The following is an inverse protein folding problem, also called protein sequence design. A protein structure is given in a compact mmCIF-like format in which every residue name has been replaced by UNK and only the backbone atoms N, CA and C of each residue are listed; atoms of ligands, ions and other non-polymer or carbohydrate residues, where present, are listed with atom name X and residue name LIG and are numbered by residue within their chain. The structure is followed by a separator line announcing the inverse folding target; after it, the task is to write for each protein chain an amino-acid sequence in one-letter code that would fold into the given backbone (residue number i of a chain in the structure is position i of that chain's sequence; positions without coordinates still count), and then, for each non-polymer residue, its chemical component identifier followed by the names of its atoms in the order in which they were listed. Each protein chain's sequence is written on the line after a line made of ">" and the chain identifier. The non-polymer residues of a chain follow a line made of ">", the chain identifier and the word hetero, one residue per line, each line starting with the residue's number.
data_IF_751887030042
#
_entry.id   IF_751887030042
#
_cell.length_a   1.000
_cell.length_b   1.000
_cell.length_c   1.000
_cell.angle_alpha   90.00
_cell.angle_beta   90.00
_cell.angle_gamma   90.00
#
_symmetry.space_group_name_H-M   'P 1'
#
loop_
_entity.id
_entity.type
_entity.pdbx_description
1 polymer ?
#
# COMPACT_ATOMS: atom_id res chain seq x y z
N UNK A 1 19.22 2.83 -15.98
CA UNK A 1 17.94 2.59 -15.16
C UNK A 1 18.42 0.59 -14.88
N UNK A 2 18.21 0.39 -13.61
CA UNK A 2 18.59 -0.99 -13.48
C UNK A 2 17.18 -1.61 -13.94
N UNK A 3 17.37 -3.01 -14.06
CA UNK A 3 16.75 -4.07 -14.35
C UNK A 3 14.83 -4.27 -14.12
N UNK A 4 15.24 -4.23 -12.38
CA UNK A 4 14.15 -4.25 -11.78
C UNK A 4 13.00 -2.75 -11.58
N UNK A 5 14.25 -1.41 -12.56
CA UNK A 5 13.35 -0.64 -12.17
C UNK A 5 12.77 -0.27 -13.52
N UNK A 6 13.39 -1.04 -14.78
CA UNK A 6 13.01 -0.98 -16.19
C UNK A 6 11.45 -1.96 -16.08
N UNK A 7 11.43 -3.34 -15.07
CA UNK A 7 10.54 -4.18 -15.00
C UNK A 7 9.25 -3.79 -14.17
N UNK A 8 9.42 -2.54 -13.18
CA UNK A 8 8.45 -2.05 -12.87
C UNK A 8 7.87 -0.66 -13.75
N UNK A 9 8.60 -0.04 -14.28
CA UNK A 9 8.37 0.96 -15.30
C UNK A 9 7.48 0.14 -16.30
N UNK A 10 7.52 -0.85 -17.15
CA UNK A 10 6.85 -2.06 -17.65
C UNK A 10 5.96 -2.55 -17.42
N UNK A 11 5.52 -2.55 -16.16
CA UNK A 11 4.54 -3.50 -15.46
C UNK A 11 3.05 -3.32 -16.17
N UNK A 12 2.73 -4.18 -16.62
CA UNK A 12 0.59 -4.61 -17.04
C UNK A 12 0.16 -4.43 -15.58
N UNK A 13 0.29 -5.05 -14.28
CA UNK A 13 -0.64 -4.82 -13.65
C UNK A 13 0.49 -5.01 -12.21
N UNK A 14 0.07 -3.37 -11.56
CA UNK A 14 0.52 -2.98 -10.46
C UNK A 14 -0.41 -2.90 -9.45
N UNK A 15 -0.07 -3.25 -8.24
CA UNK A 15 -0.54 -3.15 -6.85
C UNK A 15 0.08 -1.22 -6.57
N UNK A 16 -0.42 -0.30 -6.14
CA UNK A 16 -0.06 0.66 -5.66
C UNK A 16 -0.99 1.15 -4.08
N UNK A 17 0.10 0.97 -2.96
CA UNK A 17 -0.24 1.38 -1.97
C UNK A 17 0.06 2.99 -1.62
N UNK A 18 -0.70 3.21 -0.99
CA UNK A 18 -1.10 4.61 -0.65
C UNK A 18 -0.75 5.15 1.07
N UNK A 19 -0.23 5.65 1.45
CA UNK A 19 -0.04 5.88 3.00
C UNK A 19 -0.58 6.36 3.72
N UNK A 20 -1.52 6.69 4.63
CA UNK A 20 -2.35 7.95 5.58
C UNK A 20 -2.09 9.20 5.27
N UNK A 21 -0.53 9.21 5.94
CA UNK A 21 0.22 10.63 5.70
C UNK A 21 -0.26 11.39 4.33
N UNK A 22 -0.32 10.65 3.24
CA UNK A 22 -0.28 11.12 1.58
C UNK A 22 -1.39 11.35 1.48
N UNK A 23 -2.63 11.30 2.73
CA UNK A 23 -4.56 11.31 2.04
C UNK A 23 -5.40 12.31 3.71
N UNK A 24 -4.71 12.49 4.68
CA UNK A 24 -4.76 12.63 5.74
C UNK A 24 -3.71 14.33 5.94
N UNK A 25 -4.79 15.52 6.43
CA UNK A 25 -3.78 16.34 7.03
C UNK A 25 -3.53 16.40 8.26
N UNK A 26 -2.64 16.88 8.81
CA UNK A 26 -2.13 17.11 10.80
C UNK A 26 -3.44 17.65 11.65
N UNK A 27 -4.21 18.14 10.75
CA UNK A 27 -5.47 18.57 11.84
C UNK A 27 -6.60 17.76 11.72
N UNK A 28 -6.46 16.79 11.26
CA UNK A 28 -7.61 15.62 10.47
C UNK A 28 -8.35 16.06 9.15
N UNK A 29 -8.99 15.29 8.97
CA UNK A 29 -9.41 15.03 7.51
C UNK A 29 -9.09 14.71 6.42
N UNK A 30 -9.44 14.32 5.24
CA UNK A 30 -8.89 14.00 3.76
C UNK A 30 -8.23 15.35 2.91
N UNK A 31 -7.21 15.13 2.33
CA UNK A 31 -6.62 16.06 2.09
C UNK A 31 -7.20 15.52 0.35
N UNK A 32 -8.18 16.30 0.01
CA UNK A 32 -8.54 16.15 -1.34
C UNK A 32 -7.70 16.52 -2.52
N UNK A 33 -6.66 17.92 -2.53
CA UNK A 33 -5.72 18.04 -2.99
C UNK A 33 -4.97 16.88 -3.49
N UNK A 34 -4.23 16.64 -2.08
CA UNK A 34 -3.79 15.41 -2.10
C UNK A 34 -3.88 14.38 -3.38
N UNK A 35 -4.95 13.74 -2.65
CA UNK A 35 -5.62 12.94 -3.25
C UNK A 35 -6.09 13.19 -4.98
N UNK A 36 -6.20 14.23 -5.17
CA UNK A 36 -6.74 14.38 -6.57
C UNK A 36 -5.35 13.91 -7.39
N UNK A 37 -4.08 14.94 -6.48
CA UNK A 37 -2.57 14.65 -7.74
C UNK A 37 -2.43 12.75 -7.72
N UNK A 38 -2.62 12.15 -6.48
CA UNK A 38 -2.41 10.51 -6.54
C UNK A 38 -3.33 9.92 -7.63
N UNK A 39 -4.97 10.19 -7.83
CA UNK A 39 -5.51 10.26 -8.95
C UNK A 39 -5.45 10.28 -10.34
N UNK A 40 -4.53 11.43 -10.29
CA UNK A 40 -3.92 11.84 -11.97
C UNK A 40 -2.84 11.16 -12.08
N UNK A 41 -2.36 10.38 -10.95
CA UNK A 41 -0.64 9.99 -11.26
C UNK A 41 -1.35 8.52 -11.85
N UNK A 42 -2.32 8.06 -11.22
CA UNK A 42 -2.74 6.51 -11.10
C UNK A 42 -3.35 6.69 -12.52
N UNK A 43 -4.53 7.50 -13.35
CA UNK A 43 -5.30 7.38 -14.28
C UNK A 43 -3.89 7.64 -15.59
N UNK A 44 -2.79 8.51 -15.00
CA UNK A 44 -1.96 8.58 -16.00
C UNK A 44 -1.37 6.83 -16.33
N UNK A 45 -0.95 6.01 -15.48
CA UNK A 45 -0.84 4.85 -15.29
C UNK A 45 -1.77 3.73 -15.93
N UNK A 46 -3.16 4.17 -15.84
CA UNK A 46 -3.64 3.15 -16.68
C UNK A 46 -4.09 3.68 -18.09
N UNK A 47 -4.10 4.97 -18.18
CA UNK A 47 -3.91 4.87 -20.21
C UNK A 47 -2.53 4.73 -20.91
N UNK A 48 -1.82 4.90 -20.01
CA UNK A 48 -0.62 4.24 -20.77
C UNK A 48 -0.79 2.45 -20.90
N UNK A 49 -1.62 1.74 -20.19
CA UNK A 49 -1.92 0.23 -20.29
C UNK A 49 -1.79 -0.51 -19.49
N UNK A 50 -1.40 -0.12 -18.27
CA UNK A 50 -1.70 -0.90 -17.14
C UNK A 50 -2.92 -0.82 -15.79
N UNK A 51 -3.19 -2.18 -16.05
CA UNK A 51 -4.34 -2.29 -14.92
C UNK A 51 -3.53 -1.73 -12.95
N UNK A 52 -4.46 -0.89 -12.53
CA UNK A 52 -3.67 -0.59 -11.67
C UNK A 52 -4.91 -0.68 -10.08
N UNK A 53 -4.63 -1.59 -9.15
CA UNK A 53 -5.36 -2.01 -7.94
C UNK A 53 -4.50 -0.76 -6.86
N UNK A 54 -5.44 -0.32 -6.24
CA UNK A 54 -5.25 1.14 -5.26
C UNK A 54 -4.79 0.32 -3.36
N UNK A 55 -4.17 0.30 -2.65
CA UNK A 55 -4.40 0.22 -1.68
C UNK A 55 -4.19 1.07 -0.39
N UNK A 56 -5.57 1.51 -0.09
CA UNK A 56 -5.83 2.82 0.38
C UNK A 56 -5.69 3.07 1.69
N UNK A 57 -4.90 3.73 2.64
CA UNK A 57 -4.79 4.35 3.90
C UNK A 57 -5.95 5.10 4.64
N UNK A 58 -5.99 5.57 5.62
CA UNK A 58 -6.27 6.99 6.26
C UNK A 58 -7.51 6.69 6.65
N UNK A 59 -7.95 5.88 6.87
CA UNK A 59 -9.77 5.73 7.00
C UNK A 59 -9.90 6.24 8.56
N UNK A 60 -9.28 5.73 9.28
CA UNK A 60 -9.29 6.39 10.96
C UNK A 60 -8.81 7.67 10.76
N UNK A 61 -7.61 8.33 9.88
CA UNK A 61 -7.44 9.90 10.29
C UNK A 61 -8.46 10.53 9.20
N UNK A 62 -9.20 9.97 8.43
CA UNK A 62 -10.24 10.63 8.20
C UNK A 62 -11.72 10.96 8.65
N UNK A 63 -11.76 10.17 9.51
CA UNK A 63 -12.99 9.89 10.13
C UNK A 63 -12.95 11.14 11.95
N UNK A 64 -11.63 11.60 11.99
CA UNK A 64 -11.50 11.94 13.32
C UNK A 64 -12.56 13.08 13.39
N UNK A 65 -12.16 14.21 12.27
CA UNK A 65 -12.73 15.50 12.07
C UNK A 65 -14.01 15.60 12.24
N UNK A 66 -15.06 15.13 11.44
CA UNK A 66 -15.96 14.45 11.47
C UNK A 66 -16.62 14.14 12.74
N UNK A 67 -16.01 13.15 13.79
CA UNK A 67 -16.63 12.60 15.12
C UNK A 67 -16.44 14.07 16.32
N UNK A 68 -15.32 15.06 16.04
CA UNK A 68 -15.25 16.07 16.83
C UNK A 68 -13.86 15.39 17.54
N UNK A 69 -13.33 14.38 17.32
CA UNK A 69 -11.89 13.77 17.84
C UNK A 69 -10.58 14.80 17.44
N UNK A 70 -9.80 15.38 18.26
CA UNK A 70 -8.81 15.94 18.17
C UNK A 70 -7.51 15.04 18.15
N UNK A 71 -7.57 13.97 18.48
CA UNK A 71 -6.47 13.06 18.64
C UNK A 71 -6.82 11.76 17.79
N UNK A 72 -5.78 10.81 17.29
CA UNK A 72 -6.23 9.39 17.33
C UNK A 72 -6.62 8.92 19.06
N UNK A 73 -7.50 8.18 18.53
CA UNK A 73 -8.18 7.14 19.83
C UNK A 73 -7.09 6.01 19.65
N UNK A 74 -7.14 5.67 21.41
CA UNK A 74 -6.43 4.79 21.74
C UNK A 74 -6.82 3.36 21.69
N UNK A 75 -8.17 3.52 22.28
CA UNK A 75 -9.36 2.21 22.53
C UNK A 75 -10.20 1.63 21.09
N UNK A 76 -9.68 0.21 21.14
CA UNK A 76 -10.21 -0.66 19.77
C UNK A 76 -11.81 0.04 18.98
N UNK A 77 -12.82 0.16 20.01
CA UNK A 77 -14.03 0.75 19.29
C UNK A 77 -13.78 2.16 18.96
N UNK A 78 -13.39 3.06 19.55
CA UNK A 78 -13.30 4.53 19.01
C UNK A 78 -12.39 4.48 17.85
N UNK A 79 -11.53 3.63 17.57
CA UNK A 79 -10.75 3.86 16.38
C UNK A 79 -11.74 3.33 15.35
N UNK A 80 -12.37 1.94 15.32
CA UNK A 80 -13.33 1.32 14.80
C UNK A 80 -14.49 2.30 14.13
N UNK A 81 -14.80 2.89 15.35
CA UNK A 81 -15.63 4.08 15.17
C UNK A 81 -15.24 5.03 14.12
N UNK A 82 -14.44 5.50 14.05
CA UNK A 82 -13.75 6.59 13.10
C UNK A 82 -13.16 6.26 12.17
N UNK A 83 -12.53 4.66 11.62
CA UNK A 83 -12.31 4.19 10.76
C UNK A 83 -13.51 3.78 10.30
N UNK A 84 -15.13 3.15 10.71
CA UNK A 84 -16.33 3.33 9.66
C UNK A 84 -16.65 4.38 8.86
N UNK A 85 -16.39 5.78 9.90
CA UNK A 85 -16.83 7.13 9.28
C UNK A 85 -15.77 7.64 8.24
N UNK A 86 -14.83 7.18 8.32
CA UNK A 86 -13.31 7.65 7.64
C UNK A 86 -13.79 7.38 6.25
N UNK A 87 -14.01 5.56 6.49
CA UNK A 87 -14.08 5.04 5.01
C UNK A 87 -15.14 5.28 4.25
N UNK A 88 -16.05 5.88 4.08
CA UNK A 88 -17.48 6.10 4.31
C UNK A 88 -16.57 7.74 3.20
N UNK A 89 -15.91 8.48 4.13
CA UNK A 89 -15.43 9.89 3.24
C UNK A 89 -14.08 9.45 2.30
N UNK A 90 -12.89 8.29 2.66
CA UNK A 90 -12.16 8.13 2.20
C UNK A 90 -13.15 7.34 0.46
N UNK A 91 -13.62 6.63 0.30
CA UNK A 91 -14.30 5.76 -0.53
C UNK A 91 -15.20 7.22 -1.18
N UNK A 92 -15.71 8.05 -1.10
CA UNK A 92 -16.42 8.94 -1.89
C UNK A 92 -15.45 9.77 -2.79
N UNK A 93 -14.38 10.42 -1.72
CA UNK A 93 -13.18 11.34 -2.42
C UNK A 93 -12.44 10.53 -3.62
N UNK A 94 -12.40 9.13 -3.64
CA UNK A 94 -11.62 8.27 -4.53
C UNK A 94 -12.52 8.42 -5.25
N UNK A 95 -13.58 8.16 -5.45
CA UNK A 95 -15.52 8.08 -6.31
C UNK A 95 -15.48 9.26 -7.23
N UNK A 96 -15.15 10.23 -6.34
CA UNK A 96 -14.96 11.67 -7.06
C UNK A 96 -14.03 11.90 -7.72
N UNK A 97 -12.92 11.83 -7.19
CA UNK A 97 -11.56 11.94 -8.04
C UNK A 97 -11.42 11.13 -9.13
N UNK A 98 -11.96 10.19 -9.65
CA UNK A 98 -11.40 9.29 -10.63
C UNK A 98 -12.89 9.30 -11.15
N UNK A 99 -13.83 9.93 -11.16
CA UNK A 99 -15.38 10.34 -11.99
C UNK A 99 -14.72 11.57 -12.85
N UNK A 100 -13.55 12.26 -12.88
CA UNK A 100 -12.86 13.34 -13.40
C UNK A 100 -12.86 13.06 -14.71
N UNK A 101 -12.50 11.79 -14.86
CA UNK A 101 -12.02 10.76 -15.76
C UNK A 101 -12.91 9.62 -16.60
N UNK A 102 -13.77 10.07 -16.00
CA UNK A 102 -15.16 8.78 -16.05
C UNK A 102 -14.74 7.32 -15.49
N UNK A 103 -14.12 6.96 -14.76
CA UNK A 103 -13.66 5.83 -14.37
C UNK A 103 -15.03 5.38 -13.13
N UNK A 104 -14.92 4.00 -12.97
CA UNK A 104 -15.89 3.71 -11.80
C UNK A 104 -15.13 2.94 -10.60
N UNK A 105 -15.24 3.52 -9.65
CA UNK A 105 -14.80 2.45 -8.52
C UNK A 105 -15.18 2.19 -7.33
N UNK A 106 -14.32 0.71 -7.41
CA UNK A 106 -15.00 -0.26 -6.45
C UNK A 106 -14.62 -0.29 -5.16
N UNK A 107 -14.84 -0.49 -4.34
CA UNK A 107 -14.33 -0.45 -2.69
C UNK A 107 -14.56 -1.97 -2.53
N UNK A 108 -13.43 -2.54 -1.68
CA UNK A 108 -12.77 -3.41 -1.22
C UNK A 108 -12.32 -3.57 -0.01
N UNK A 109 -13.22 -4.36 0.91
CA UNK A 109 -12.64 -4.12 2.17
C UNK A 109 -12.25 -6.25 2.84
N UNK A 110 -10.90 -5.97 3.24
CA UNK A 110 -10.16 -7.04 3.52
C UNK A 110 -9.75 -7.31 5.27
N UNK A 111 -9.61 -8.14 5.91
CA UNK A 111 -8.97 -8.60 6.40
C UNK A 111 -8.16 -9.63 6.73
N UNK A 112 -7.26 -9.93 7.86
CA UNK A 112 -6.33 -10.45 7.33
C UNK A 112 -6.85 -12.19 7.13
N UNK A 113 -7.71 -12.57 7.94
CA UNK A 113 -8.44 -13.56 8.27
C UNK A 113 -9.35 -13.93 6.73
N UNK A 114 -9.83 -12.92 5.75
CA UNK A 114 -10.36 -12.99 4.41
C UNK A 114 -9.48 -13.36 3.73
N UNK A 115 -8.00 -13.14 3.68
CA UNK A 115 -6.57 -13.26 2.72
C UNK A 115 -6.22 -14.63 3.16
N UNK A 116 -6.49 -14.90 4.48
CA UNK A 116 -5.75 -16.46 5.11
C UNK A 116 -6.49 -17.72 4.38
N UNK A 117 -8.04 -17.50 4.53
CA UNK A 117 -9.09 -18.03 4.33
C UNK A 117 -9.03 -18.53 2.65
N UNK A 118 -8.37 -19.89 2.56
CA UNK A 118 -9.19 -20.38 0.93
C UNK A 118 -10.29 -20.16 0.70
N UNK A 119 -11.78 -19.91 1.19
CA UNK A 119 -12.81 -19.60 0.01
C UNK A 119 -12.88 -18.13 0.12
N UNK A 120 -11.88 -17.29 1.33
CA UNK A 120 -12.43 -15.47 1.36
C UNK A 120 -11.36 -15.11 0.12
N UNK A 121 -10.41 -15.82 0.57
CA UNK A 121 -9.53 -15.55 -0.63
C UNK A 121 -9.84 -15.47 -2.11
N UNK A 122 -9.95 -16.35 -2.63
CA UNK A 122 -10.61 -16.71 -3.20
C UNK A 122 -11.99 -15.73 -4.25
N UNK A 123 -12.57 -15.54 -3.56
CA UNK A 123 -13.40 -14.87 -3.60
C UNK A 123 -13.00 -13.64 -4.10
N UNK A 124 -11.83 -12.80 -2.89
CA UNK A 124 -11.91 -11.38 -3.06
C UNK A 124 -11.17 -11.62 -4.55
N UNK A 125 -10.20 -12.66 -4.73
CA UNK A 125 -9.17 -12.69 -5.98
C UNK A 125 -10.32 -12.49 -7.42
N UNK A 126 -11.51 -13.33 -7.38
CA UNK A 126 -12.30 -13.09 -8.47
C UNK A 126 -13.21 -11.55 -8.47
N UNK A 127 -13.21 -10.92 -7.18
CA UNK A 127 -13.69 -9.79 -7.18
C UNK A 127 -12.87 -8.68 -8.29
N UNK A 128 -11.71 -8.61 -7.45
CA UNK A 128 -10.79 -8.07 -7.98
C UNK A 128 -10.58 -8.25 -9.74
N UNK A 129 -10.43 -9.57 -10.08
CA UNK A 129 -10.20 -9.56 -11.17
C UNK A 129 -11.35 -9.57 -12.11
N UNK A 130 -12.83 -9.73 -11.44
CA UNK A 130 -13.94 -9.08 -12.39
C UNK A 130 -13.70 -7.52 -12.63
N UNK A 131 -13.61 -6.59 -11.16
CA UNK A 131 -13.54 -5.03 -11.11
C UNK A 131 -12.65 -4.93 -12.78
N UNK A 132 -11.45 -5.45 -12.50
CA UNK A 132 -10.45 -5.00 -13.66
C UNK A 132 -11.43 -5.23 -14.67
N UNK A 133 -11.93 -6.53 -15.02
CA UNK A 133 -12.47 -6.59 -16.43
C UNK A 133 -13.42 -6.00 -16.95
N UNK A 134 -13.90 -5.31 -16.04
CA UNK A 134 -15.44 -4.00 -16.02
C UNK A 134 -14.80 -3.17 -15.94
N UNK A 135 -13.00 -2.64 -16.10
CA UNK A 135 -12.28 -0.96 -16.10
C UNK A 135 -12.79 -0.35 -14.84
N UNK A 136 -13.49 -0.77 -13.90
CA UNK A 136 -13.44 -0.53 -12.54
C UNK A 136 -12.39 -0.68 -11.98
N UNK A 137 -11.76 0.78 -10.91
CA UNK A 137 -10.58 1.21 -10.36
C UNK A 137 -11.11 0.28 -9.11
N UNK A 138 -10.25 -0.67 -8.33
CA UNK A 138 -10.52 -1.51 -7.49
C UNK A 138 -9.16 -0.53 -6.08
N UNK A 139 -10.31 -0.24 -4.89
CA UNK A 139 -9.73 0.56 -4.18
C UNK A 139 -9.92 0.03 -2.68
N UNK A 140 -8.52 -1.28 -2.73
CA UNK A 140 -8.54 -2.33 -1.28
C UNK A 140 -8.22 -1.24 -0.25
N UNK A 141 -8.82 -1.67 1.37
CA UNK A 141 -8.16 -1.31 2.45
C UNK A 141 -8.89 -2.51 3.32
N UNK A 142 -8.01 -2.20 4.23
CA UNK A 142 -8.15 -3.05 5.73
C UNK A 142 -9.98 -2.93 6.17
N UNK A 143 -10.58 -3.51 6.45
CA UNK A 143 -11.58 -3.73 7.40
C UNK A 143 -11.39 -3.63 8.88
N UNK A 144 -11.00 -2.19 9.31
CA UNK A 144 -11.04 -2.11 10.65
C UNK A 144 -12.42 -1.93 11.31
N UNK A 145 -13.51 -1.95 10.77
CA UNK A 145 -14.78 -2.02 11.41
C UNK A 145 -15.16 -3.72 12.44
N UNK A 146 -13.93 -4.76 11.86
CA UNK A 146 -14.04 -5.83 12.04
C UNK A 146 -12.82 -6.54 12.94
N UNK A 147 -11.99 -5.97 12.32
CA UNK A 147 -10.38 -6.21 12.34
C UNK A 147 -9.89 -5.89 13.72
N UNK A 148 -9.64 -7.24 14.79
CA UNK A 148 -9.41 -7.62 15.93
C UNK A 148 -7.80 -6.91 15.93
N UNK A 149 -7.54 -6.96 17.49
CA UNK A 149 -6.27 -6.57 17.91
C UNK A 149 -5.66 -7.36 17.33
N UNK A 150 -5.66 -8.12 17.29
CA UNK A 150 -4.29 -9.53 17.07
C UNK A 150 -4.46 -9.85 15.48
N UNK A 151 -5.12 -9.52 14.82
CA UNK A 151 -5.62 -9.93 13.49
C UNK A 151 -5.49 -8.88 12.38
N UNK A 152 -4.87 -7.05 12.91
CA UNK A 152 -4.89 -5.98 12.50
C UNK A 152 -3.39 -6.34 11.45
N UNK A 153 -3.69 -5.75 10.11
CA UNK A 153 -2.30 -5.78 9.48
C UNK A 153 -1.39 -4.90 10.24
N UNK A 154 -2.14 -3.87 10.83
CA UNK A 154 -1.04 -2.55 11.67
C UNK A 154 -0.62 -1.58 10.87
N UNK A 155 -0.24 -1.64 9.48
CA UNK A 155 -0.44 -0.81 8.56
C UNK A 155 -0.69 -2.14 7.02
N UNK A 156 -1.47 -0.84 6.15
CA UNK A 156 -1.49 -1.39 4.66
C UNK A 156 -0.58 -2.02 4.04
N UNK A 157 0.82 -1.76 4.67
CA UNK A 157 2.29 -2.13 3.62
C UNK A 157 2.05 -3.57 3.45
N UNK A 158 1.82 -4.40 4.59
CA UNK A 158 1.59 -5.84 4.49
C UNK A 158 0.31 -6.17 3.32
N UNK A 159 -0.58 -5.76 3.66
CA UNK A 159 -2.53 -6.04 3.45
C UNK A 159 -1.65 -5.85 1.61
N UNK A 160 -0.80 -4.44 1.28
CA UNK A 160 -0.47 -4.09 -0.50
C UNK A 160 0.05 -5.49 -0.79
N UNK A 161 1.29 -5.79 -0.47
CA UNK A 161 2.01 -7.24 -0.35
C UNK A 161 1.22 -8.64 -0.35
N UNK A 162 0.31 -8.44 0.20
CA UNK A 162 -0.68 -10.19 -0.28
C UNK A 162 -1.79 -9.82 -0.65
N UNK A 163 -2.08 -8.19 -1.38
CA UNK A 163 -3.32 -8.34 -2.85
C UNK A 163 -1.99 -8.30 -3.79
N UNK A 164 -0.94 -7.41 -3.96
CA UNK A 164 0.06 -7.93 -5.38
C UNK A 164 0.03 -9.17 -5.63
N UNK A 165 0.37 -10.21 -4.69
CA UNK A 165 0.57 -11.37 -4.82
C UNK A 165 -0.91 -11.98 -5.21
N UNK A 166 -2.27 -11.50 -4.34
CA UNK A 166 -3.38 -12.07 -4.61
C UNK A 166 -3.57 -12.01 -6.10
N UNK A 167 -3.53 -10.82 -6.67
CA UNK A 167 -4.36 -10.27 -8.11
C UNK A 167 -2.89 -11.00 -9.24
N UNK A 168 -1.38 -11.30 -8.55
CA UNK A 168 -0.48 -11.72 -9.71
C UNK A 168 0.04 -10.51 -9.98
N UNK A 169 0.25 -9.26 -9.37
CA UNK A 169 1.02 -8.14 -10.23
C UNK A 169 2.35 -8.16 -10.57
N UNK A 170 2.40 -7.74 -11.27
CA UNK A 170 4.39 -7.42 -11.74
C UNK A 170 4.73 -6.49 -11.07
N UNK A 171 4.33 -5.92 -10.40
CA UNK A 171 4.84 -4.63 -9.53
C UNK A 171 3.97 -4.60 -8.35
N UNK A 172 4.86 -3.82 -7.14
CA UNK A 172 4.16 -3.22 -6.00
C UNK A 172 4.68 -1.86 -5.79
N UNK A 173 4.33 -0.57 -5.44
CA UNK A 173 4.50 0.74 -5.42
C UNK A 173 4.11 0.79 -4.20
N UNK A 174 4.96 1.16 -3.04
CA UNK A 174 4.88 1.70 -2.12
C UNK A 174 4.71 3.18 -1.77
N UNK A 175 3.96 4.64 -1.70
CA UNK A 175 3.70 5.25 -1.77
C UNK A 175 4.07 5.92 -0.25
N UNK A 176 4.55 6.39 0.79
CA UNK A 176 4.90 6.68 1.55
C UNK A 176 5.06 8.47 2.23
N UNK A 177 5.66 8.73 3.38
CA UNK A 177 6.18 9.72 3.74
C UNK A 177 7.99 9.91 3.43
N UNK A 178 8.30 8.92 3.24
CA UNK A 178 9.88 8.50 2.97
C UNK A 178 10.15 8.52 1.71
N UNK A 179 11.06 9.30 1.14
CA UNK A 179 11.69 9.11 -0.26
C UNK A 179 12.51 7.56 -0.54
N UNK A 180 12.39 6.88 0.42
CA UNK A 180 13.51 5.75 0.33
C UNK A 180 13.79 5.07 1.81
N UNK A 181 15.05 3.86 1.57
CA UNK A 181 15.55 3.08 2.62
C UNK A 181 16.86 4.04 2.52
N UNK A 182 17.66 4.21 3.52
CA UNK A 182 18.44 4.85 3.65
C UNK A 182 19.59 3.89 4.74
N UNK A 183 21.02 3.63 4.63
CA UNK A 183 21.54 3.03 5.51
C UNK A 183 21.57 3.04 6.85
N UNK A 184 21.14 4.36 7.41
CA UNK A 184 21.13 4.83 8.69
C UNK A 184 19.77 6.04 8.69
N UNK A 185 19.74 6.49 10.02
CA UNK A 185 18.97 7.19 10.15
C UNK A 185 18.81 9.24 9.97
N UNK A 186 18.01 9.18 8.58
CA UNK A 186 18.40 10.31 7.52
C UNK A 186 18.67 11.84 8.42
N UNK A 187 17.77 11.65 9.78
CA UNK A 187 17.75 12.53 10.68
C UNK A 187 19.11 13.39 11.16
N UNK A 188 19.59 12.38 11.41
CA UNK A 188 20.74 12.17 12.09
C UNK A 188 22.36 12.44 11.30
N UNK A 189 21.98 13.09 10.01
CA UNK A 189 22.70 13.36 8.79
C UNK A 189 23.94 12.18 8.91
N UNK A 190 24.55 12.05 7.33
CA UNK A 190 25.67 11.54 6.83
C UNK A 190 25.02 9.69 6.37
N UNK A 191 23.68 9.46 6.72
CA UNK A 191 22.65 8.80 5.68
C UNK A 191 22.55 8.52 4.30
N UNK A 192 23.00 7.92 3.71
CA UNK A 192 22.71 7.76 1.77
C UNK A 192 21.58 6.74 1.59
N UNK A 193 21.07 7.29 0.94
CA UNK A 193 19.59 6.60 0.12
C UNK A 193 20.08 5.36 -0.66
N UNK A 194 19.99 4.18 -0.70
CA UNK A 194 20.13 2.72 -1.15
C UNK A 194 18.84 2.76 -1.97
N UNK A 195 20.06 2.83 -3.74
CA UNK A 195 18.89 3.27 -4.42
C UNK A 195 18.09 1.77 -4.91
N UNK A 196 18.98 0.39 -4.48
CA UNK A 196 18.43 -0.64 -4.64
C UNK A 196 19.04 -1.94 -3.75
N UNK A 197 18.00 -2.94 -3.57
CA UNK A 197 17.83 -4.10 -2.89
C UNK A 197 17.76 -5.38 -3.42
N UNK A 198 18.88 -5.78 -3.98
CA UNK A 198 18.83 -7.29 -4.61
C UNK A 198 18.71 -8.22 -4.27
N UNK A 199 19.79 -8.48 -2.74
CA UNK A 199 19.76 -9.66 -2.21
C UNK A 199 19.40 -9.46 -0.71
N UNK A 200 18.90 -10.01 0.46
CA UNK A 200 18.55 -9.74 1.75
C UNK A 200 19.87 -9.27 2.25
N UNK A 201 21.39 -9.51 2.05
CA UNK A 201 22.49 -9.06 2.29
C UNK A 201 22.62 -7.93 2.28
N UNK A 202 21.87 -6.81 1.51
CA UNK A 202 22.20 -5.54 1.05
C UNK A 202 21.30 -4.89 2.00
N UNK A 203 20.45 -5.43 2.85
CA UNK A 203 20.20 -5.47 3.76
C UNK A 203 20.55 -5.20 5.33
N UNK A 204 21.76 -6.22 5.68
CA UNK A 204 22.60 -6.02 6.79
C UNK A 204 23.12 -4.89 7.36
N UNK A 205 23.11 -4.79 8.48
CA UNK A 205 23.30 -3.27 9.40
C UNK A 205 22.66 -2.14 9.15
N UNK A 206 21.22 -1.92 8.01
CA UNK A 206 20.22 -1.18 8.13
C UNK A 206 19.35 -1.28 9.25
N UNK A 207 19.33 -0.30 9.95
CA UNK A 207 18.30 -0.24 11.36
C UNK A 207 17.29 0.29 10.89
N UNK A 208 16.62 -0.23 11.05
CA UNK A 208 14.81 0.03 10.59
C UNK A 208 13.83 0.78 11.86
N UNK A 209 14.05 2.22 11.68
CA UNK A 209 13.32 3.07 12.75
C UNK A 209 12.62 2.61 12.90
N UNK A 210 11.60 2.86 14.26
CA UNK A 210 10.05 3.28 14.47
C UNK A 210 8.91 4.18 14.03
N UNK A 211 7.90 4.47 13.29
CA UNK A 211 7.72 5.17 12.45
C UNK A 211 7.52 6.58 13.40
N UNK A 212 7.21 7.57 12.61
CA UNK A 212 6.72 8.64 12.89
C UNK A 212 5.19 9.14 13.25
N UNK A 213 5.69 10.25 13.59
CA UNK A 213 4.08 10.72 14.47
C UNK A 213 2.17 10.50 13.82
N UNK A 214 2.38 10.49 12.84
CA UNK A 214 1.37 10.37 11.30
C UNK A 214 0.93 8.90 11.27
N UNK A 215 1.62 7.84 10.95
CA UNK A 215 1.54 6.70 10.44
C UNK A 215 1.82 5.50 12.09
N UNK A 216 0.97 4.54 11.68
CA UNK A 216 1.05 2.90 12.20
C UNK A 216 2.33 2.49 11.78
N UNK A 217 3.10 2.91 10.48
CA UNK A 217 3.68 2.09 9.82
C UNK A 217 5.17 2.64 9.70
N UNK A 218 6.14 1.52 10.52
CA UNK A 218 7.71 2.28 10.42
C UNK A 218 8.22 1.81 9.41
N UNK A 219 9.70 2.09 9.31
CA UNK A 219 10.24 1.42 8.38
C UNK A 219 10.48 0.23 8.35
N UNK A 220 10.29 -0.75 9.31
CA UNK A 220 10.43 -1.82 9.58
C UNK A 220 9.36 -2.83 8.83
N UNK A 221 8.10 -2.33 8.93
CA UNK A 221 6.70 -2.34 8.31
C UNK A 221 6.76 -2.38 6.71
N UNK A 222 7.71 -1.47 6.07
CA UNK A 222 7.81 -1.21 4.92
C UNK A 222 8.72 -2.21 4.10
N UNK A 223 9.86 -2.32 4.96
CA UNK A 223 10.89 -3.88 4.66
C UNK A 223 10.53 -5.08 4.67
N UNK A 224 9.30 -5.22 5.91
CA UNK A 224 8.71 -6.47 6.20
C UNK A 224 7.59 -6.80 4.84
N UNK A 225 7.11 -5.84 4.42
CA UNK A 225 5.91 -5.99 3.31
C UNK A 225 6.79 -5.74 1.45
N UNK A 226 7.61 -5.04 1.68
CA UNK A 226 8.47 -5.28 0.18
C UNK A 226 9.74 -6.46 0.50
N UNK A 227 10.15 -7.24 1.30
CA UNK A 227 10.77 -8.44 1.35
C UNK A 227 9.64 -9.55 0.93
N UNK A 228 8.10 -9.30 1.61
CA UNK A 228 7.09 -10.42 1.38
C UNK A 228 6.77 -10.28 0.02
N UNK A 229 7.01 -9.10 -0.86
CA UNK A 229 6.70 -9.02 -2.00
C UNK A 229 7.88 -9.57 -3.07
N UNK A 230 8.47 -9.55 -2.55
CA UNK A 230 9.91 -9.76 -3.46
C UNK A 230 10.20 -10.87 -3.42
N UNK A 231 9.97 -11.80 -2.31
CA UNK A 231 10.38 -13.30 -2.32
C UNK A 231 8.92 -14.24 -2.83
N UNK A 232 7.34 -13.21 -3.06
CA UNK A 232 6.43 -13.55 -3.67
C UNK A 232 6.80 -13.73 -5.44
N UNK A 233 7.96 -13.19 -5.54
CA UNK A 233 8.27 -12.60 -6.97
C UNK A 233 7.65 -11.26 -8.03
N UNK A 234 7.54 -10.46 -7.31
CA UNK A 234 6.92 -9.01 -7.12
C UNK A 234 7.96 -7.64 -6.95
N UNK A 235 8.69 -7.34 -7.92
CA UNK A 235 9.91 -6.51 -7.27
C UNK A 235 8.83 -5.12 -6.80
N UNK A 236 9.16 -4.52 -6.04
CA UNK A 236 8.86 -3.10 -4.69
C UNK A 236 9.49 -2.37 -5.90
N UNK A 237 8.85 -0.84 -5.81
CA UNK A 237 9.62 0.33 -5.34
C UNK A 237 8.90 0.71 -4.22
N UNK A 238 9.98 1.34 -3.15
CA UNK A 238 9.55 2.58 -2.22
C UNK A 238 10.08 3.78 -1.84
N UNK A 239 8.94 5.05 -2.17
CA UNK A 239 9.25 6.29 -2.39
C UNK A 239 8.21 6.92 -1.81
N UNK A 240 8.29 8.39 -1.35
CA UNK A 240 7.60 9.75 -1.29
C UNK A 240 6.24 9.34 -2.15
N UNK A 241 5.15 10.13 -1.69
CA UNK A 241 3.89 10.02 -2.12
C UNK A 241 4.22 11.25 -3.21
N UNK A 242 4.77 12.20 -2.52
CA UNK A 242 5.10 13.45 -3.64
C UNK A 242 5.65 12.56 -4.78
N UNK A 243 6.46 11.58 -5.02
CA UNK A 243 7.06 11.49 -6.22
C UNK A 243 5.97 10.18 -7.46
N UNK A 244 5.00 10.18 -7.08
CA UNK A 244 4.25 9.83 -7.40
C UNK A 244 3.88 9.83 -8.61
N UNK A 245 3.82 10.64 -9.51
CA UNK A 245 4.12 10.67 -10.74
C UNK A 245 5.46 10.05 -11.57
N UNK A 246 6.60 10.44 -11.10
CA UNK A 246 7.76 9.28 -11.43
C UNK A 246 7.67 8.18 -11.35
N UNK A 247 7.48 7.30 -9.95
CA UNK A 247 7.30 6.31 -9.61
C UNK A 247 6.41 5.59 -10.34
N UNK A 248 5.45 5.69 -10.97
CA UNK A 248 4.41 5.10 -12.21
C UNK A 248 4.67 5.23 -13.35
N UNK A 249 5.49 6.29 -13.56
CA UNK A 249 6.12 6.33 -14.93
C UNK A 249 7.29 5.41 -15.53
N UNK A 250 8.51 6.23 -14.57
CA UNK A 250 9.75 5.76 -15.25
C UNK A 250 10.78 4.91 -13.77
N UNK A 251 9.60 4.78 -12.52
CA UNK A 251 10.44 4.27 -11.29
C UNK A 251 11.77 5.02 -11.44
N UNK A 252 12.23 5.84 -11.49
CA UNK A 252 13.39 6.45 -11.07
C UNK A 252 13.69 7.77 -10.37
N UNK A 253 12.66 6.95 -8.83
CA UNK A 253 13.09 7.56 -7.53
C UNK A 253 12.96 6.31 -6.47
N UNK A 254 12.98 6.88 -5.83
CA UNK A 254 13.65 6.27 -3.72
C UNK A 254 14.22 4.82 -4.07
N UNK A 255 14.31 4.24 -3.35
CA UNK A 255 14.31 2.38 -3.64
C UNK A 255 13.73 1.05 -4.27
N UNK A 256 14.30 0.60 -5.37
CA UNK A 256 13.61 -0.62 -5.67
C UNK A 256 14.05 -1.85 -4.99
N UNK A 257 13.17 -2.96 -4.75
CA UNK A 257 13.63 -4.34 -4.35
C UNK A 257 13.39 -5.21 -5.35
N UNK A 258 14.63 -5.65 -5.78
CA UNK A 258 14.67 -6.69 -6.83
C UNK A 258 13.47 -8.43 -6.37
N UNK A 259 12.78 -8.50 -7.36
CA UNK A 259 11.91 -9.74 -7.06
C UNK A 259 13.12 -10.64 -7.12
N UNK A 260 12.52 -12.04 -5.93
CA UNK A 260 13.28 -13.47 -6.43
C UNK A 260 13.31 -14.31 -7.68
N UNK A 261 13.98 -15.06 -8.06
CA UNK A 261 13.77 -15.60 -9.65
C UNK A 261 12.88 -16.81 -9.22
N UNK A 262 12.53 -17.37 -7.83
CA UNK A 262 11.37 -17.91 -7.97
C UNK A 262 10.50 -17.79 -7.52
N UNK A 263 9.18 -17.47 -8.32
CA UNK A 263 7.81 -17.18 -7.62
C UNK A 263 7.37 -18.35 -6.67
N UNK A 264 7.25 -18.00 -5.45
CA UNK A 264 6.99 -18.96 -4.49
C UNK A 264 5.33 -19.73 -4.79
N UNK A 265 4.93 -20.47 -4.80
CA UNK A 265 3.48 -21.20 -5.37
C UNK A 265 2.50 -20.79 -3.83
N UNK A 266 1.29 -19.97 -4.37
CA UNK A 266 0.18 -19.94 -3.61
C UNK A 266 0.43 -20.29 -2.46
N UNK A 267 0.20 -21.96 -2.14
CA UNK A 267 0.76 -22.85 -1.08
C UNK A 267 1.19 -22.60 -0.42
N UNK A 268 3.16 -22.35 -0.50
CA UNK A 268 4.19 -21.97 0.33
C UNK A 268 3.90 -20.60 0.81
N UNK A 269 3.52 -19.95 0.04
CA UNK A 269 3.25 -18.40 0.70
C UNK A 269 2.32 -18.42 1.73
N UNK A 270 1.32 -19.05 1.76
CA UNK A 270 0.66 -19.16 3.04
C UNK A 270 0.80 -19.77 4.31
N UNK A 271 1.66 -20.73 3.68
CA UNK A 271 2.20 -21.90 5.24
C UNK A 271 3.31 -20.87 5.52
N UNK A 272 4.02 -20.33 5.03
CA UNK A 272 5.09 -19.68 6.14
C UNK A 272 4.54 -18.36 6.29
N UNK A 273 3.28 -17.52 6.44
CA UNK A 273 3.41 -15.84 6.55
C UNK A 273 1.92 -16.12 7.11
N UNK A 274 1.21 -16.99 7.12
CA UNK A 274 -0.16 -16.99 7.80
C UNK A 274 0.30 -17.56 9.16
N UNK A 275 1.25 -18.66 9.40
CA UNK A 275 2.17 -18.85 10.77
C UNK A 275 2.49 -17.76 11.46
N UNK A 276 3.26 -16.42 10.86
CA UNK A 276 3.46 -15.26 11.54
C UNK A 276 2.09 -14.42 12.06
N UNK A 277 0.98 -15.09 12.31
CA UNK A 277 0.05 -14.48 12.92
C UNK A 277 -0.54 -15.42 14.47
N UNK A 278 0.27 -16.08 14.59
CA UNK A 278 -0.26 -16.83 16.21
C UNK A 278 0.26 -15.94 17.41
#
# INVERSE_FOLDING_TARGET
>A
MSETRAAIASARSIVVKIGSSALTSLIGGLDVGRLNLLADALEARMRAGSDVVVVSSGAVGAGLAPLGLTHRPRDLATKQAAASVGQLALAHAWGTSFARYGRTVGQVLLTADDIARRTQHRNAQRTLDRLRALHAVAIVNENDTVATTELRFGDNDRLAALVAHLVGADALVLLSDVDGLYDGDPRKGGATLIPEVNSPEDLDGVVAGSGGALGTGGMASKLSAARLAADSGVPVLLTAASDAATALTTADVGTVFAARPHRMSARKFWVRHAADTQ
#
